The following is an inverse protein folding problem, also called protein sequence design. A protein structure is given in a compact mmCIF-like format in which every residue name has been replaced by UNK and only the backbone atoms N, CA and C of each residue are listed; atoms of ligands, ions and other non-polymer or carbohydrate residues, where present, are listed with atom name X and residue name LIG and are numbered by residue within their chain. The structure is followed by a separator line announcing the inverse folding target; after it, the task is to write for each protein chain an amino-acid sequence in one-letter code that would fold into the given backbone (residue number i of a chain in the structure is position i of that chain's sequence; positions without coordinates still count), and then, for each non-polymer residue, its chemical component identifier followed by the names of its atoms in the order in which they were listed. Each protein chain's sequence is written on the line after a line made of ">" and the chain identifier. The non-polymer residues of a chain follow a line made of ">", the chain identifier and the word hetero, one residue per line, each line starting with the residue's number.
data_IF_670182918090
#
_entry.id   IF_670182918090
#
_cell.length_a   1.000
_cell.length_b   1.000
_cell.length_c   1.000
_cell.angle_alpha   90.00
_cell.angle_beta   90.00
_cell.angle_gamma   90.00
#
_symmetry.space_group_name_H-M   'P 1'
#
loop_
_entity.id
_entity.type
_entity.pdbx_description
1 polymer ?
#
# COMPACT_ATOMS: atom_id res chain seq x y z
N UNK A 1 -24.25 -0.74 49.74
CA UNK A 1 -23.47 0.54 50.56
C UNK A 1 -24.01 2.01 50.45
N UNK A 2 -25.28 2.55 49.29
CA UNK A 2 -26.46 3.41 49.64
C UNK A 2 -27.02 3.89 50.79
N UNK A 3 -27.64 2.67 51.44
CA UNK A 3 -28.48 2.47 52.45
C UNK A 3 -27.92 3.24 53.90
N UNK A 4 -26.32 2.47 53.77
CA UNK A 4 -25.58 3.10 55.18
C UNK A 4 -25.07 4.08 55.38
N UNK A 5 -24.40 4.65 53.90
CA UNK A 5 -24.01 6.63 53.81
C UNK A 5 -25.44 7.17 53.77
N UNK A 6 -26.63 6.86 53.67
CA UNK A 6 -28.15 7.60 53.71
C UNK A 6 -28.08 7.49 55.00
N UNK A 7 -28.07 6.64 56.05
CA UNK A 7 -28.38 6.50 57.89
C UNK A 7 -27.25 7.57 58.18
N UNK A 8 -25.88 7.22 57.87
CA UNK A 8 -24.90 8.36 58.92
C UNK A 8 -25.57 9.90 58.33
N UNK A 9 -25.87 9.94 57.24
CA UNK A 9 -26.27 11.45 56.56
C UNK A 9 -27.48 12.43 57.40
N UNK A 10 -28.21 11.31 57.49
CA UNK A 10 -29.62 11.11 58.36
C UNK A 10 -29.05 11.74 59.85
N UNK A 11 -28.54 11.15 60.31
CA UNK A 11 -27.84 10.69 61.74
C UNK A 11 -27.04 12.42 62.27
N UNK A 12 -26.20 13.36 61.17
CA UNK A 12 -25.45 14.52 61.36
C UNK A 12 -26.24 15.45 60.95
N UNK A 13 -26.99 15.56 60.25
CA UNK A 13 -27.91 16.70 59.61
C UNK A 13 -29.26 16.78 61.48
N UNK A 14 -29.62 15.98 61.71
CA UNK A 14 -29.99 15.69 63.21
C UNK A 14 -29.05 16.35 64.56
N UNK A 15 -27.83 16.43 64.64
CA UNK A 15 -27.10 17.06 65.59
C UNK A 15 -26.57 18.51 64.65
N UNK A 16 -27.08 19.18 64.36
CA UNK A 16 -26.78 20.65 63.38
C UNK A 16 -25.46 20.98 63.24
N UNK A 17 -24.90 19.66 62.91
CA UNK A 17 -23.57 19.67 62.48
C UNK A 17 -23.21 19.32 61.31
N UNK A 18 -23.67 20.77 60.11
CA UNK A 18 -23.77 21.11 58.46
C UNK A 18 -22.33 20.74 58.43
N UNK A 19 -21.41 21.32 59.19
CA UNK A 19 -19.92 21.34 58.40
C UNK A 19 -19.11 20.33 58.36
N UNK A 20 -19.43 18.55 59.39
CA UNK A 20 -19.66 17.98 59.08
C UNK A 20 -19.84 17.10 57.98
N UNK A 21 -21.09 17.34 57.83
CA UNK A 21 -22.27 16.28 56.69
C UNK A 21 -21.69 17.18 55.18
N UNK A 22 -20.89 18.50 55.02
CA UNK A 22 -20.17 18.65 54.31
C UNK A 22 -19.44 18.50 53.67
N UNK A 23 -18.12 18.07 54.86
CA UNK A 23 -16.97 17.27 54.30
C UNK A 23 -17.41 15.83 53.94
N UNK A 24 -18.35 14.66 54.74
CA UNK A 24 -18.44 13.33 53.99
C UNK A 24 -19.09 13.55 52.54
N UNK A 25 -19.81 14.85 52.69
CA UNK A 25 -20.89 14.78 50.98
C UNK A 25 -19.49 15.03 49.99
N UNK A 26 -19.00 16.16 50.37
CA UNK A 26 -17.41 15.81 49.44
C UNK A 26 -16.91 15.15 49.18
N UNK A 27 -16.70 14.20 50.55
CA UNK A 27 -15.41 12.52 50.29
C UNK A 27 -16.18 11.83 49.36
N UNK A 28 -17.57 11.57 49.37
CA UNK A 28 -18.17 10.94 48.87
C UNK A 28 -18.28 11.01 46.97
N UNK A 29 -18.60 12.56 46.80
CA UNK A 29 -18.24 12.83 45.11
C UNK A 29 -17.28 12.78 45.10
N UNK A 30 -16.17 12.67 45.65
CA UNK A 30 -14.53 12.52 45.42
C UNK A 30 -14.34 11.07 45.26
N UNK A 31 -14.72 10.43 45.92
CA UNK A 31 -14.76 8.74 45.38
C UNK A 31 -15.45 7.94 45.14
N UNK A 32 -16.45 9.03 44.69
CA UNK A 32 -17.26 8.35 42.77
C UNK A 32 -16.04 8.96 42.00
N UNK A 33 -16.39 10.09 42.08
CA UNK A 33 -15.38 10.72 40.83
C UNK A 33 -14.07 9.71 40.54
N UNK A 34 -13.42 9.63 41.32
CA UNK A 34 -12.17 8.74 41.20
C UNK A 34 -12.88 7.65 40.72
N UNK A 35 -13.69 6.62 41.00
CA UNK A 35 -14.29 5.42 40.58
C UNK A 35 -14.50 5.72 38.86
N UNK A 36 -15.61 6.58 38.89
CA UNK A 36 -15.55 6.96 37.27
C UNK A 36 -14.47 6.91 36.35
N UNK A 37 -13.14 8.27 37.07
CA UNK A 37 -12.14 8.08 36.14
C UNK A 37 -11.50 6.73 36.22
N UNK A 38 -11.14 6.20 36.77
CA UNK A 38 -10.38 4.94 36.94
C UNK A 38 -11.33 3.50 35.92
N UNK A 39 -12.39 3.90 35.76
CA UNK A 39 -13.45 2.85 34.63
C UNK A 39 -13.17 3.70 33.29
N UNK A 40 -13.47 4.65 32.91
CA UNK A 40 -13.04 5.42 32.20
C UNK A 40 -11.46 5.12 31.43
N UNK A 41 -10.75 5.07 32.19
CA UNK A 41 -9.15 5.06 31.90
C UNK A 41 -9.06 3.60 31.65
N UNK A 42 -9.45 2.56 32.59
CA UNK A 42 -9.48 1.30 32.00
C UNK A 42 -9.46 1.13 30.39
N UNK A 43 -11.43 1.68 30.42
CA UNK A 43 -12.20 1.39 29.07
C UNK A 43 -11.08 2.23 28.44
N UNK A 44 -10.35 3.04 28.23
CA UNK A 44 -9.86 3.91 27.03
C UNK A 44 -8.39 3.26 26.94
N UNK A 45 -7.74 2.35 28.22
CA UNK A 45 -6.54 2.06 27.78
C UNK A 45 -6.54 0.50 26.82
N UNK A 46 -8.49 -0.40 27.30
CA UNK A 46 -7.96 -1.59 26.65
C UNK A 46 -8.84 -1.01 25.06
N UNK A 47 -9.36 0.18 24.64
CA UNK A 47 -9.75 0.19 23.35
C UNK A 47 -8.06 0.80 22.66
N UNK A 48 -7.53 1.73 23.50
CA UNK A 48 -6.32 1.83 22.70
C UNK A 48 -5.05 0.83 22.65
N UNK A 49 -5.32 -0.57 23.53
CA UNK A 49 -4.61 -2.07 23.12
C UNK A 49 -5.28 -2.72 21.48
N UNK A 50 -6.64 -2.47 21.70
CA UNK A 50 -7.26 -3.15 20.64
C UNK A 50 -6.79 -2.35 19.03
N UNK A 51 -6.50 -0.67 19.64
CA UNK A 51 -6.57 -0.24 18.06
C UNK A 51 -5.04 -0.19 17.63
N UNK A 52 -4.06 -0.57 18.54
CA UNK A 52 -2.61 -0.89 18.18
C UNK A 52 -2.65 -2.77 17.98
N UNK A 53 -3.34 -3.19 18.29
CA UNK A 53 -3.67 -4.87 17.50
C UNK A 53 -3.88 -4.46 16.20
N UNK A 54 -5.37 -3.84 16.01
CA UNK A 54 -5.25 -3.67 14.12
C UNK A 54 -4.69 -2.76 13.62
N UNK A 55 -3.79 -1.71 14.15
CA UNK A 55 -2.57 -1.07 13.38
C UNK A 55 -1.62 -1.59 13.25
N UNK A 56 -0.93 -2.96 13.94
CA UNK A 56 0.01 -3.92 13.34
C UNK A 56 -0.65 -5.09 12.12
N UNK A 57 -1.51 -5.24 12.59
CA UNK A 57 -2.09 -6.28 11.68
C UNK A 57 -2.30 -5.89 9.67
N UNK A 58 -2.70 -4.08 10.03
CA UNK A 58 -2.88 -3.28 8.63
C UNK A 58 -1.04 -2.97 8.42
N UNK A 59 -0.44 -2.73 9.27
CA UNK A 59 1.21 -2.35 8.66
C UNK A 59 1.77 -3.59 8.45
N UNK A 60 0.95 -5.09 8.51
CA UNK A 60 2.05 -5.91 8.22
C UNK A 60 1.07 -6.03 6.73
N UNK A 61 0.24 -6.12 6.74
CA UNK A 61 -0.83 -6.10 4.91
C UNK A 61 -0.47 -5.11 4.38
N UNK A 62 -0.07 -4.28 4.50
CA UNK A 62 0.62 -2.89 3.41
C UNK A 62 2.20 -3.40 3.35
N UNK A 63 2.60 -3.89 4.59
CA UNK A 63 3.85 -4.03 4.01
C UNK A 63 3.99 -5.98 2.78
N UNK A 64 3.26 -6.32 3.20
CA UNK A 64 3.28 -7.50 2.08
C UNK A 64 3.11 -7.57 0.87
N UNK A 65 1.99 -6.50 1.02
CA UNK A 65 1.69 -5.40 -0.56
C UNK A 65 2.57 -5.09 -0.76
N UNK A 66 3.54 -3.52 -0.63
CA UNK A 66 4.19 -3.01 -1.05
C UNK A 66 5.45 -3.95 -1.33
N UNK A 67 5.74 -4.77 -0.49
CA UNK A 67 7.21 -5.73 -1.03
C UNK A 67 6.91 -6.81 -2.32
N UNK A 68 5.69 -7.78 -2.49
CA UNK A 68 4.96 -7.94 -3.70
C UNK A 68 5.05 -6.78 -4.65
N UNK A 69 4.78 -5.60 -4.48
CA UNK A 69 4.48 -4.91 -5.83
C UNK A 69 5.95 -4.48 -5.91
N UNK A 70 6.85 -3.90 -5.12
CA UNK A 70 8.30 -3.72 -5.53
C UNK A 70 9.16 -5.12 -6.12
N UNK A 71 8.80 -6.28 -6.24
CA UNK A 71 9.30 -6.94 -6.89
C UNK A 71 8.13 -7.62 -8.22
N UNK A 72 7.40 -7.01 -8.68
CA UNK A 72 6.80 -6.47 -9.41
C UNK A 72 7.83 -5.80 -9.99
N UNK A 73 7.88 -4.10 -9.63
CA UNK A 73 8.08 -2.59 -10.59
C UNK A 73 9.36 -3.83 -10.91
N UNK A 74 10.10 -4.12 -9.72
CA UNK A 74 12.07 -4.38 -10.09
C UNK A 74 12.28 -5.37 -11.24
N UNK A 75 11.31 -6.32 -11.79
CA UNK A 75 10.95 -6.92 -12.77
C UNK A 75 10.72 -6.62 -14.25
N UNK A 76 9.29 -5.41 -13.73
CA UNK A 76 9.07 -4.60 -15.31
C UNK A 76 10.40 -3.63 -15.16
N UNK A 77 11.12 -3.04 -14.51
CA UNK A 77 12.55 -2.63 -14.88
C UNK A 77 13.83 -3.13 -15.71
N UNK A 78 13.88 -4.25 -15.22
CA UNK A 78 14.47 -5.25 -15.70
C UNK A 78 14.21 -5.88 -17.15
N UNK A 79 12.46 -5.59 -17.65
CA UNK A 79 12.27 -5.90 -18.71
C UNK A 79 12.20 -4.84 -19.48
N UNK A 80 12.50 -3.45 -19.34
CA UNK A 80 12.05 -2.41 -20.23
C UNK A 80 14.00 -2.34 -20.59
N UNK A 81 14.64 -2.15 -19.17
CA UNK A 81 16.25 -2.04 -19.76
C UNK A 81 16.76 -3.30 -20.68
N UNK A 82 16.22 -4.60 -20.61
CA UNK A 82 16.42 -5.92 -21.77
C UNK A 82 15.54 -4.48 -23.25
N UNK A 83 14.44 -4.65 -23.15
CA UNK A 83 14.01 -3.64 -24.26
C UNK A 83 14.72 -2.69 -25.10
N UNK A 84 15.60 -1.57 -23.90
CA UNK A 84 16.24 -0.66 -24.36
C UNK A 84 17.77 -1.10 -25.32
N UNK A 85 18.39 -1.90 -24.28
CA UNK A 85 19.76 -2.51 -24.34
C UNK A 85 19.40 -2.77 -25.78
N UNK A 86 18.23 -4.01 -26.11
CA UNK A 86 18.31 -4.53 -27.56
C UNK A 86 17.86 -3.42 -28.36
N UNK A 87 16.89 -3.06 -28.12
CA UNK A 87 16.69 -1.81 -29.40
C UNK A 87 17.69 -1.23 -29.80
N UNK A 88 18.55 -0.54 -28.77
CA UNK A 88 19.93 0.00 -29.02
C UNK A 88 20.85 -0.54 -29.75
N UNK A 89 21.19 -2.15 -29.76
CA UNK A 89 22.14 -2.69 -30.24
C UNK A 89 21.64 -3.28 -31.76
N UNK A 90 20.25 -3.08 -31.79
CA UNK A 90 20.20 -3.76 -33.22
C UNK A 90 19.97 -1.94 -34.01
N UNK A 91 19.74 -0.73 -33.54
CA UNK A 91 19.90 0.55 -33.95
C UNK A 91 21.26 0.82 -34.65
N UNK A 92 22.44 0.10 -33.79
CA UNK A 92 23.68 0.08 -33.55
C UNK A 92 24.32 -0.63 -34.78
N UNK A 93 23.71 -1.93 -35.51
CA UNK A 93 23.79 -2.11 -36.57
C UNK A 93 23.52 -1.69 -37.72
N UNK A 94 22.58 -1.02 -38.10
CA UNK A 94 21.55 -0.24 -38.83
C UNK A 94 23.26 1.10 -38.77
N UNK A 95 23.55 1.98 -37.90
CA UNK A 95 24.28 2.96 -38.31
C UNK A 95 25.72 2.75 -38.53
N UNK A 96 26.31 1.34 -37.93
CA UNK A 96 27.50 0.46 -38.48
C UNK A 96 27.67 0.17 -39.65
N UNK A 97 26.32 -0.19 -40.42
CA UNK A 97 26.34 -1.19 -41.53
C UNK A 97 26.50 -2.64 -41.39
N UNK A 98 26.67 -3.44 -40.03
CA UNK A 98 27.18 -4.35 -39.75
C UNK A 98 25.82 -5.73 -40.28
N UNK A 99 26.90 -6.19 -40.90
CA UNK A 99 26.23 -7.86 -41.26
C UNK A 99 26.20 -8.17 -40.47
N UNK A 100 24.72 -9.02 -39.94
CA UNK A 100 24.28 -9.54 -38.52
C UNK A 100 23.56 -11.13 -39.37
N UNK A 101 23.20 -12.06 -39.45
CA UNK A 101 22.64 -13.28 -39.25
C UNK A 101 21.04 -12.54 -39.36
N UNK A 102 20.04 -13.26 -39.52
CA UNK A 102 18.57 -13.19 -39.38
C UNK A 102 18.47 -14.20 -37.68
N UNK A 103 19.37 -14.72 -37.48
CA UNK A 103 18.57 -15.41 -35.95
C UNK A 103 19.37 -14.35 -35.01
N UNK A 104 20.79 -13.64 -35.10
CA UNK A 104 20.90 -12.83 -34.11
C UNK A 104 20.16 -11.64 -34.43
N UNK A 105 20.02 -11.36 -35.59
CA UNK A 105 18.77 -10.15 -35.11
C UNK A 105 17.93 -10.15 -34.79
N UNK A 106 16.68 -11.66 -34.99
CA UNK A 106 15.61 -11.95 -33.99
C UNK A 106 15.75 -12.15 -32.98
N UNK A 107 16.82 -12.89 -32.72
CA UNK A 107 16.92 -12.97 -30.75
C UNK A 107 16.78 -11.48 -30.12
N UNK A 108 18.01 -10.75 -31.22
CA UNK A 108 17.80 -9.03 -30.23
C UNK A 108 16.77 -8.42 -30.55
N UNK A 109 15.60 -8.34 -31.54
CA UNK A 109 14.87 -7.62 -31.79
C UNK A 109 13.25 -8.63 -30.98
N UNK A 110 13.51 -9.64 -30.35
CA UNK A 110 12.63 -10.26 -29.69
C UNK A 110 11.76 -9.79 -28.57
N UNK A 111 12.77 -8.98 -27.66
CA UNK A 111 12.48 -8.27 -26.47
C UNK A 111 11.52 -7.22 -26.94
N UNK A 112 11.45 -6.47 -27.95
CA UNK A 112 10.99 -4.97 -28.69
C UNK A 112 9.56 -5.40 -28.83
N UNK A 113 9.29 -6.57 -29.01
CA UNK A 113 7.98 -7.18 -29.23
C UNK A 113 6.84 -6.97 -27.97
N UNK A 114 7.21 -6.93 -26.67
CA UNK A 114 6.65 -6.51 -25.70
C UNK A 114 6.00 -5.17 -25.35
N UNK A 115 5.26 -5.03 -24.45
CA UNK A 115 4.94 -3.68 -24.06
C UNK A 115 4.68 -4.31 -22.13
N UNK A 116 5.07 -4.09 -21.10
CA UNK A 116 5.23 -4.95 -19.73
C UNK A 116 4.52 -3.88 -19.27
N UNK A 117 3.53 -3.89 -18.50
CA UNK A 117 2.54 -3.42 -17.66
C UNK A 117 2.89 -3.77 -16.19
N UNK A 118 2.80 -2.95 -15.32
CA UNK A 118 2.84 -2.91 -13.85
C UNK A 118 1.08 -2.97 -13.70
N UNK A 119 0.92 -4.51 -13.14
CA UNK A 119 -0.47 -4.70 -12.66
C UNK A 119 -0.19 -4.59 -10.84
N UNK A 120 -0.41 -3.45 -10.33
CA UNK A 120 -0.38 -2.92 -8.77
C UNK A 120 -1.61 -4.25 -7.80
N UNK A 121 -0.92 -4.88 -7.21
CA UNK A 121 -1.75 -5.43 -5.56
C UNK A 121 -2.01 -4.00 -5.15
N UNK A 122 -3.10 -4.17 -4.82
CA UNK A 122 -4.42 -2.97 -4.07
C UNK A 122 -5.33 -3.57 -3.23
N UNK A 123 -4.95 -3.52 -1.89
CA UNK A 123 -5.87 -3.44 -1.22
C UNK A 123 -6.44 -2.13 -0.47
N UNK A 124 -7.94 -2.53 -0.34
CA UNK A 124 -9.10 -1.51 -0.30
C UNK A 124 -8.22 -0.30 1.26
N UNK A 125 -7.25 -0.95 1.77
CA UNK A 125 -6.76 -0.05 3.54
C UNK A 125 -6.48 0.95 2.97
N UNK A 126 -5.66 1.55 1.57
CA UNK A 126 -5.79 3.04 1.37
C UNK A 126 -6.67 3.68 0.92
N UNK A 127 -8.02 3.28 0.78
CA UNK A 127 -8.91 3.25 0.26
C UNK A 127 -10.14 3.60 1.41
N UNK A 128 -10.12 2.97 2.75
CA UNK A 128 -10.97 3.04 3.56
C UNK A 128 -10.39 3.60 4.69
N UNK A 129 -11.50 3.69 5.85
CA UNK A 129 -10.96 4.24 6.95
C UNK A 129 -9.91 3.55 8.18
N UNK A 130 -9.41 2.70 7.27
CA UNK A 130 -8.56 1.94 8.21
C UNK A 130 -7.32 2.24 8.50
N UNK A 131 -7.10 3.45 7.47
CA UNK A 131 -5.77 4.23 7.13
C UNK A 131 -4.99 5.09 8.27
N UNK A 132 -6.40 5.52 9.38
CA UNK A 132 -6.48 6.38 10.51
C UNK A 132 -5.87 5.87 11.61
N UNK A 133 -5.75 4.06 11.35
CA UNK A 133 -5.21 3.74 12.74
C UNK A 133 -3.83 3.55 12.58
N UNK A 134 -2.91 3.78 11.49
CA UNK A 134 -1.86 4.20 11.46
C UNK A 134 -1.71 5.85 12.15
N UNK A 135 -0.47 5.54 13.56
CA UNK A 135 -0.54 6.56 14.54
C UNK A 135 0.60 7.19 13.97
N UNK A 136 1.51 6.77 13.20
CA UNK A 136 2.48 7.55 12.31
C UNK A 136 2.04 8.58 11.28
N UNK A 137 2.12 9.62 11.74
CA UNK A 137 0.91 10.24 10.08
C UNK A 137 2.21 10.93 9.29
N UNK A 138 3.59 10.60 9.12
CA UNK A 138 4.27 10.77 8.13
C UNK A 138 4.19 9.77 6.87
N UNK A 139 4.12 8.72 7.64
CA UNK A 139 3.92 7.04 7.22
C UNK A 139 2.42 7.28 6.09
N UNK A 140 1.63 7.68 7.07
CA UNK A 140 0.43 7.92 6.70
C UNK A 140 0.42 8.77 5.08
N UNK A 141 0.84 9.84 5.33
CA UNK A 141 1.08 11.13 4.42
C UNK A 141 1.56 10.20 2.98
N UNK A 142 2.80 9.40 2.94
CA UNK A 142 3.31 8.74 1.90
C UNK A 142 2.59 7.69 1.40
N UNK A 143 1.94 6.86 2.01
CA UNK A 143 0.82 5.97 1.72
C UNK A 143 -0.33 6.54 1.29
N UNK A 144 -0.68 8.09 1.58
CA UNK A 144 -1.57 8.55 0.94
C UNK A 144 -1.42 8.75 -0.79
N UNK A 145 -0.44 9.16 -1.02
CA UNK A 145 0.54 9.78 -2.01
C UNK A 145 0.35 8.28 -3.30
N UNK A 146 0.45 7.02 -2.50
CA UNK A 146 1.26 5.60 -3.48
C UNK A 146 -0.25 5.58 -4.66
N UNK A 147 -1.08 5.58 -4.32
CA UNK A 147 -2.35 5.68 -5.48
C UNK A 147 -2.25 6.81 -6.78
N UNK A 148 -1.81 8.20 -6.51
CA UNK A 148 -1.09 8.50 -7.30
C UNK A 148 0.16 8.46 -8.09
N UNK A 149 0.91 8.00 -7.08
CA UNK A 149 2.01 7.74 -8.31
C UNK A 149 2.02 6.35 -8.90
N UNK A 150 0.50 5.24 -8.64
CA UNK A 150 0.49 4.41 -9.82
C UNK A 150 -0.24 4.53 -10.86
N UNK A 151 -1.29 5.51 -10.21
CA UNK A 151 -2.28 6.43 -11.85
C UNK A 151 -1.10 6.53 -12.75
N UNK A 152 -0.25 7.56 -12.10
CA UNK A 152 1.13 8.69 -13.32
C UNK A 152 1.70 7.46 -13.81
N UNK A 153 2.23 6.18 -13.68
CA UNK A 153 2.81 5.06 -14.27
C UNK A 153 2.04 4.40 -15.08
N UNK A 154 0.29 4.18 -14.94
CA UNK A 154 -0.43 3.38 -15.63
C UNK A 154 -0.62 4.48 -16.97
N UNK A 155 -1.08 5.66 -16.59
CA UNK A 155 -1.17 6.72 -17.61
C UNK A 155 0.00 6.65 -18.54
N UNK A 156 1.61 6.85 -18.28
CA UNK A 156 2.53 6.31 -19.42
C UNK A 156 2.80 5.02 -20.06
N UNK A 157 2.47 3.64 -19.18
CA UNK A 157 2.25 2.48 -19.77
C UNK A 157 1.20 2.70 -20.79
N UNK A 158 -0.08 3.05 -20.65
CA UNK A 158 -1.22 3.17 -21.86
C UNK A 158 -1.02 3.71 -23.04
N UNK A 159 -0.15 4.76 -22.58
CA UNK A 159 0.22 5.32 -23.85
C UNK A 159 1.98 4.59 -24.82
N UNK A 160 2.55 3.66 -24.08
CA UNK A 160 3.33 2.71 -24.83
C UNK A 160 2.40 1.77 -25.78
N UNK A 161 1.18 1.43 -24.63
CA UNK A 161 0.54 0.08 -25.22
C UNK A 161 -0.29 0.28 -26.18
N UNK A 162 -0.50 1.76 -26.41
CA UNK A 162 -1.35 2.32 -27.98
C UNK A 162 -0.54 2.24 -28.57
N UNK A 163 0.73 2.91 -28.75
CA UNK A 163 2.07 2.62 -29.52
C UNK A 163 2.07 1.45 -30.21
N UNK A 164 2.11 0.07 -29.10
CA UNK A 164 2.28 -1.14 -29.48
C UNK A 164 1.34 -1.86 -30.31
N UNK A 165 -0.23 -1.49 -30.26
CA UNK A 165 -1.47 -2.55 -30.21
C UNK A 165 -1.53 -1.16 -31.73
N UNK A 166 -1.49 0.20 -31.98
CA UNK A 166 -2.27 0.44 -32.96
C UNK A 166 -1.17 0.47 -34.43
N UNK A 167 0.63 0.38 -33.58
CA UNK A 167 1.18 0.41 -34.91
C UNK A 167 2.33 -0.40 -34.74
N UNK A 168 2.65 -1.06 -34.14
CA UNK A 168 3.77 -2.36 -33.89
C UNK A 168 3.57 -3.06 -33.95
N UNK A 169 2.62 -4.00 -33.71
CA UNK A 169 1.95 -5.35 -33.55
C UNK A 169 1.42 -4.99 -35.22
N UNK A 170 0.53 -4.55 -35.39
CA UNK A 170 0.34 -4.68 -37.05
C UNK A 170 1.33 -4.66 -37.99
N UNK A 171 1.80 -3.85 -37.67
CA UNK A 171 3.45 -3.65 -38.56
C UNK A 171 4.13 -4.67 -38.97
N UNK A 172 4.68 -5.06 -37.50
CA UNK A 172 5.55 -6.89 -37.80
C UNK A 172 3.70 -7.65 -38.17
N UNK A 173 3.03 -7.77 -38.11
CA UNK A 173 2.32 -8.86 -38.83
C UNK A 173 1.79 -8.80 -40.45
N UNK A 174 1.91 -7.36 -40.87
CA UNK A 174 1.83 -7.08 -42.00
C UNK A 174 3.15 -7.69 -43.27
N UNK A 175 4.77 -7.34 -42.04
CA UNK A 175 5.71 -7.71 -42.59
C UNK A 175 5.95 -9.25 -42.71
N UNK A 176 5.08 -10.00 -41.91
CA UNK A 176 5.55 -11.39 -41.57
C UNK A 176 6.51 -11.96 -40.73
N UNK A 177 6.60 -10.80 -39.85
CA UNK A 177 7.76 -11.15 -38.73
C UNK A 177 7.30 -11.38 -37.09
N UNK A 178 6.11 -11.31 -37.17
CA UNK A 178 5.32 -11.03 -35.83
C UNK A 178 5.63 -13.09 -35.06
N UNK A 179 5.49 -13.51 -35.79
CA UNK A 179 5.03 -15.05 -35.25
C UNK A 179 6.79 -15.73 -35.03
N UNK A 180 7.79 -15.37 -35.72
CA UNK A 180 9.14 -15.45 -35.55
C UNK A 180 9.87 -14.62 -34.08
N UNK A 181 9.36 -13.41 -34.06
CA UNK A 181 9.61 -12.58 -32.93
C UNK A 181 9.51 -13.31 -31.82
N UNK A 182 7.72 -13.61 -31.59
CA UNK A 182 7.46 -14.01 -30.66
C UNK A 182 7.78 -15.35 -30.62
N UNK A 183 8.22 -16.43 -31.13
CA UNK A 183 8.93 -17.28 -31.04
C UNK A 183 10.74 -17.37 -30.44
N UNK A 184 11.28 -16.25 -31.01
CA UNK A 184 12.25 -15.84 -30.41
C UNK A 184 12.13 -15.57 -28.87
N UNK A 185 11.48 -14.97 -28.66
CA UNK A 185 10.82 -14.01 -27.44
C UNK A 185 10.81 -15.45 -26.57
N UNK A 186 9.82 -16.40 -26.61
CA UNK A 186 9.28 -17.24 -25.71
C UNK A 186 10.30 -18.47 -25.36
N UNK A 187 11.47 -18.70 -26.39
CA UNK A 187 12.36 -19.18 -26.09
C UNK A 187 13.74 -19.17 -25.97
N UNK A 188 13.56 -17.96 -25.28
CA UNK A 188 14.42 -17.14 -24.57
C UNK A 188 14.34 -17.25 -23.13
N UNK A 189 14.86 -18.12 -22.03
CA UNK A 189 14.73 -18.13 -20.64
C UNK A 189 15.13 -16.57 -20.34
N UNK A 190 16.17 -15.98 -20.98
CA UNK A 190 16.45 -14.68 -19.91
C UNK A 190 15.02 -13.52 -20.17
N UNK A 191 14.30 -13.62 -20.83
CA UNK A 191 13.31 -12.95 -21.86
C UNK A 191 11.74 -13.55 -20.30
N UNK A 192 11.94 -14.53 -19.44
CA UNK A 192 10.34 -15.01 -18.98
C UNK A 192 11.16 -15.17 -17.25
N UNK A 193 12.09 -14.21 -17.02
CA UNK A 193 12.73 -14.32 -15.72
C UNK A 193 12.90 -12.95 -15.74
#
# INVERSE_FOLDING_TARGET
>A
MISFFRKIRQKLLQENRITRYLIYALGEIILVTIGILIALQINTWNTNRLERIQEQTVLKQLKEEFESNLEQIDLKIALRDNIISSATEVLQYIDSKTEVSKDTLFQKMSPIVMAPTFDPIQNDILQSEKIQLIRNEQLRRVLANWPTYVTELKEQEEEWVKLYNNFTSPYLIEIGLSRDLNLYFYDNPKNLN
#
